data_IF_645337791486
#
_entry.id   IF_645337791486
#
_cell.length_a   1.000
_cell.length_b   1.000
_cell.length_c   1.000
_cell.angle_alpha   90.00
_cell.angle_beta   90.00
_cell.angle_gamma   90.00
#
_symmetry.space_group_name_H-M   'P 1'
#
loop_
_entity.id
_entity.type
_entity.pdbx_description
1 polymer ?
#
# COMPACT_ATOMS: atom_id res chain seq x y z
N UNK A 1 38.78 -6.16 28.71
CA UNK A 1 38.37 -5.70 27.27
C UNK A 1 36.22 -5.93 27.47
N UNK A 2 35.84 -4.92 26.89
CA UNK A 2 34.47 -4.96 26.60
C UNK A 2 34.16 -5.12 25.21
N UNK A 3 34.13 -6.05 24.72
CA UNK A 3 33.26 -6.21 23.46
C UNK A 3 32.27 -5.47 23.45
N UNK A 4 32.59 -4.11 22.50
CA UNK A 4 31.11 -3.77 22.51
C UNK A 4 30.29 -4.46 21.42
N UNK A 5 28.72 -4.52 21.95
CA UNK A 5 27.76 -4.89 21.28
C UNK A 5 27.42 -4.92 19.69
N UNK A 6 27.95 -5.33 18.70
CA UNK A 6 27.36 -5.29 17.20
C UNK A 6 26.12 -4.17 17.22
N UNK A 7 26.14 -3.27 16.75
CA UNK A 7 24.61 -2.75 16.76
C UNK A 7 24.24 -3.22 15.09
N UNK A 8 23.55 -4.00 15.21
CA UNK A 8 22.49 -4.84 14.36
C UNK A 8 22.24 -3.51 13.34
N UNK A 9 21.73 -3.27 12.24
CA UNK A 9 21.31 -1.90 11.66
C UNK A 9 19.79 -2.34 11.65
N UNK A 10 19.80 -0.86 12.62
CA UNK A 10 17.87 -1.25 13.43
C UNK A 10 16.91 -0.64 12.21
N UNK A 11 17.39 -0.84 10.82
CA UNK A 11 16.36 -0.25 9.75
C UNK A 11 16.01 -1.20 8.57
N UNK A 12 16.01 -2.52 9.33
CA UNK A 12 15.08 -3.43 8.92
C UNK A 12 14.10 -3.89 8.89
N UNK A 13 13.09 -3.76 8.37
CA UNK A 13 11.76 -3.79 7.84
C UNK A 13 11.24 -5.39 8.00
N UNK A 14 10.36 -5.51 8.89
CA UNK A 14 10.28 -7.75 8.99
C UNK A 14 9.55 -7.26 7.51
N UNK A 15 9.51 -9.19 7.56
CA UNK A 15 9.06 -9.40 6.17
C UNK A 15 7.25 -8.97 6.26
N UNK A 16 6.56 -8.76 6.55
CA UNK A 16 5.31 -8.51 7.00
C UNK A 16 5.30 -6.63 6.40
N UNK A 17 6.08 -5.77 6.96
CA UNK A 17 6.37 -4.63 6.61
C UNK A 17 6.22 -4.39 4.89
N UNK A 18 7.24 -5.39 4.55
CA UNK A 18 8.14 -5.26 2.81
C UNK A 18 6.88 -5.73 2.04
N UNK A 19 6.06 -6.88 2.91
CA UNK A 19 4.62 -6.91 1.92
C UNK A 19 3.63 -6.17 1.89
N UNK A 20 3.43 -5.50 2.75
CA UNK A 20 2.38 -4.66 3.21
C UNK A 20 3.04 -3.33 1.77
N UNK A 21 3.82 -2.97 2.15
CA UNK A 21 4.83 -1.75 1.41
C UNK A 21 4.37 -2.23 -0.13
N UNK A 22 5.00 -3.55 -0.77
CA UNK A 22 4.77 -3.61 -1.97
C UNK A 22 3.36 -4.01 -2.41
N UNK A 23 2.82 -4.37 -1.57
CA UNK A 23 1.20 -4.64 -1.95
C UNK A 23 0.71 -3.19 -2.06
N UNK A 24 0.79 -2.03 -1.28
CA UNK A 24 0.44 -0.66 -1.51
C UNK A 24 1.08 -0.22 -2.74
N UNK A 25 2.00 -0.04 -2.82
CA UNK A 25 2.88 -0.13 -4.51
C UNK A 25 2.25 -0.75 -6.06
N UNK A 26 1.43 -2.29 -5.58
CA UNK A 26 0.17 -2.64 -6.56
C UNK A 26 -0.96 -2.31 -6.61
N UNK A 27 -1.88 -1.80 -5.49
CA UNK A 27 -2.58 -0.99 -5.59
C UNK A 27 -2.60 0.37 -6.37
N UNK A 28 -1.47 0.99 -6.20
CA UNK A 28 -1.31 2.39 -7.10
C UNK A 28 -0.95 2.19 -7.92
N UNK A 29 -0.12 0.63 -9.01
CA UNK A 29 -0.27 0.15 -10.39
C UNK A 29 -1.17 0.01 -11.07
N UNK A 30 -2.64 -0.55 -10.17
CA UNK A 30 -3.98 -0.74 -10.53
C UNK A 30 -4.58 0.15 -10.83
N UNK A 31 -4.43 1.54 -9.75
CA UNK A 31 -5.44 2.70 -9.53
C UNK A 31 -4.50 3.48 -10.70
N UNK A 32 -3.38 3.82 -11.24
CA UNK A 32 -2.68 4.44 -12.37
C UNK A 32 -3.04 3.73 -13.67
N UNK A 33 -3.38 2.58 -13.49
CA UNK A 33 -3.56 1.59 -14.44
C UNK A 33 -5.15 2.10 -15.13
N UNK A 34 -6.50 2.32 -14.13
CA UNK A 34 -7.43 2.27 -14.62
C UNK A 34 -7.83 3.72 -14.91
N UNK A 35 -7.06 5.15 -14.03
CA UNK A 35 -7.13 6.87 -14.61
C UNK A 35 -6.56 6.49 -15.91
N UNK A 36 -5.10 6.07 -16.28
CA UNK A 36 -5.14 5.80 -18.03
C UNK A 36 -5.72 5.31 -18.59
N UNK A 37 -6.30 3.85 -18.13
CA UNK A 37 -7.91 3.66 -19.00
C UNK A 37 -8.78 5.06 -19.43
N UNK A 38 -8.99 5.46 -18.24
CA UNK A 38 -10.73 6.27 -18.25
C UNK A 38 -9.84 7.67 -19.31
N UNK A 39 -8.69 8.19 -19.50
CA UNK A 39 -8.47 8.93 -20.34
C UNK A 39 -7.56 8.70 -21.57
N UNK A 40 -8.38 9.58 -22.82
CA UNK A 40 -8.45 9.54 -24.24
C UNK A 40 -7.21 10.53 -24.68
N UNK A 41 -6.78 11.61 -23.72
CA UNK A 41 -5.65 12.68 -24.05
C UNK A 41 -4.45 11.97 -24.07
N UNK A 42 -3.73 12.16 -25.69
CA UNK A 42 -2.08 11.70 -25.47
C UNK A 42 -1.44 12.36 -24.54
N UNK A 43 -1.36 13.55 -23.89
CA UNK A 43 -0.88 13.94 -23.10
C UNK A 43 -0.88 13.59 -21.57
N UNK A 44 -1.97 13.04 -21.04
CA UNK A 44 -2.37 12.60 -19.64
C UNK A 44 -2.07 11.32 -19.63
N UNK A 45 -2.30 9.95 -21.01
CA UNK A 45 -2.00 8.71 -20.80
C UNK A 45 -0.42 8.96 -20.98
N UNK A 46 0.57 10.10 -21.48
CA UNK A 46 2.24 9.71 -21.10
C UNK A 46 2.65 10.12 -19.98
N UNK A 47 1.60 10.86 -19.01
CA UNK A 47 2.24 11.50 -17.78
C UNK A 47 1.80 9.85 -16.71
N UNK A 48 0.48 9.21 -16.66
CA UNK A 48 0.54 7.89 -16.41
C UNK A 48 1.18 6.95 -16.84
N UNK A 49 1.70 6.77 -17.93
CA UNK A 49 2.63 6.08 -18.45
C UNK A 49 4.22 5.90 -17.70
N UNK A 50 4.65 7.39 -17.93
CA UNK A 50 5.80 7.39 -16.84
C UNK A 50 5.59 7.13 -15.44
N UNK A 51 4.47 7.27 -14.66
CA UNK A 51 3.70 6.58 -13.53
C UNK A 51 4.26 5.20 -13.37
N UNK A 52 3.61 4.72 -14.03
CA UNK A 52 3.56 3.25 -14.41
C UNK A 52 4.67 2.68 -14.19
N UNK A 53 6.02 3.22 -15.18
CA UNK A 53 7.21 2.88 -15.28
C UNK A 53 8.48 2.77 -14.08
N UNK A 54 8.06 3.87 -12.85
CA UNK A 54 8.25 4.11 -12.34
C UNK A 54 7.76 3.13 -11.22
N UNK A 55 6.51 2.83 -10.53
CA UNK A 55 6.07 2.18 -9.68
C UNK A 55 6.59 0.93 -10.35
N UNK A 56 6.34 0.48 -11.39
CA UNK A 56 7.16 -0.79 -11.72
C UNK A 56 8.69 -1.30 -11.52
N UNK A 57 9.27 0.30 -11.30
CA UNK A 57 10.98 0.20 -11.56
C UNK A 57 10.78 0.04 -9.67
N UNK A 58 10.31 0.55 -8.61
CA UNK A 58 10.84 0.25 -7.20
C UNK A 58 9.81 -1.10 -7.13
N UNK A 59 8.83 -1.90 -7.51
CA UNK A 59 8.78 -3.34 -7.56
C UNK A 59 9.99 -4.39 -8.12
N UNK A 60 10.21 -4.06 -8.90
CA UNK A 60 11.46 -4.40 -9.49
C UNK A 60 12.90 -4.80 -8.05
N UNK A 61 13.19 -3.52 -8.29
CA UNK A 61 14.01 -3.26 -7.13
C UNK A 61 13.70 -3.59 -5.63
N UNK A 62 13.20 -3.30 -5.32
CA UNK A 62 12.31 -3.99 -3.97
C UNK A 62 12.02 -5.67 -4.14
N UNK A 63 12.06 -6.42 -4.88
CA UNK A 63 12.12 -7.71 -5.24
C UNK A 63 13.60 -8.35 -5.05
N UNK A 64 14.61 -7.56 -5.68
CA UNK A 64 16.09 -7.70 -5.99
C UNK A 64 16.52 -7.36 -4.72
N UNK A 65 15.96 -6.42 -3.91
CA UNK A 65 16.15 -6.04 -2.05
C UNK A 65 16.02 -7.43 -1.60
N UNK A 66 14.98 -7.50 -1.43
CA UNK A 66 14.25 -8.60 -0.04
C UNK A 66 13.99 -9.74 -0.56
N UNK A 67 14.63 -10.26 -1.94
CA UNK A 67 14.73 -12.02 -2.46
C UNK A 67 12.81 -12.18 -2.56
N UNK A 68 11.83 -11.94 -3.03
CA UNK A 68 11.18 -12.04 -3.16
C UNK A 68 10.76 -12.21 -4.48
N UNK A 69 9.58 -13.55 -4.88
CA UNK A 69 9.03 -13.58 -6.29
C UNK A 69 7.53 -12.98 -6.64
N UNK A 70 7.35 -12.35 -7.82
CA UNK A 70 6.57 -12.00 -8.37
C UNK A 70 4.80 -12.25 -7.89
N UNK A 71 5.43 -13.79 -8.11
CA UNK A 71 3.99 -14.75 -7.92
C UNK A 71 3.45 -14.45 -6.52
N UNK A 72 4.64 -13.97 -5.54
CA UNK A 72 4.55 -14.49 -3.99
C UNK A 72 3.63 -13.10 -3.83
N UNK A 73 3.75 -11.98 -4.55
CA UNK A 73 3.38 -10.70 -4.26
C UNK A 73 2.01 -10.53 -5.11
N UNK A 74 1.89 -10.74 -6.14
CA UNK A 74 0.28 -11.04 -6.62
C UNK A 74 -0.52 -12.16 -5.58
N UNK A 75 0.00 -13.52 -5.44
CA UNK A 75 -0.51 -14.20 -4.73
C UNK A 75 -0.89 -13.31 -3.26
N UNK A 76 -0.12 -12.86 -2.64
CA UNK A 76 -0.64 -11.74 -1.50
C UNK A 76 -1.29 -11.27 -1.60
N UNK A 77 -1.55 -10.44 -2.79
CA UNK A 77 -2.74 -9.08 -3.36
C UNK A 77 -3.88 -10.08 -3.48
N UNK A 78 -4.09 -10.89 -4.10
CA UNK A 78 -5.27 -12.11 -3.89
C UNK A 78 -5.93 -12.37 -2.77
N UNK A 79 -4.87 -12.75 -1.60
CA UNK A 79 -5.74 -12.79 -0.15
C UNK A 79 -5.61 -12.42 0.49
N UNK A 80 -5.65 -10.55 0.75
CA UNK A 80 -6.37 -9.03 1.08
C UNK A 80 -7.49 -9.75 1.34
N UNK A 81 -7.92 -8.98 2.56
CA UNK A 81 -9.19 -9.27 3.08
C UNK A 81 -9.86 -7.77 2.81
N UNK A 82 -11.29 -7.63 2.26
CA UNK A 82 -11.53 -6.17 2.77
C UNK A 82 -12.15 -6.06 3.84
N UNK A 83 -12.14 -4.58 3.95
CA UNK A 83 -12.13 -3.68 5.21
C UNK A 83 -12.72 -2.64 4.91
N UNK A 84 -14.31 -2.19 6.02
CA UNK A 84 -14.91 -1.14 5.56
C UNK A 84 -14.46 -0.34 6.75
N UNK A 85 -14.10 0.83 6.53
CA UNK A 85 -13.60 2.31 7.73
C UNK A 85 -14.83 2.78 7.24
N UNK A 86 -15.11 3.31 8.96
CA UNK A 86 -15.74 4.42 9.16
C UNK A 86 -15.11 5.04 9.97
N UNK A 87 -14.87 6.28 9.01
CA UNK A 87 -14.24 7.62 9.01
C UNK A 87 -14.68 8.66 9.61
N UNK A 88 -14.08 9.80 10.52
CA UNK A 88 -14.75 10.77 10.59
C UNK A 88 -13.74 12.01 10.54
N UNK A 89 -14.70 13.60 10.07
CA UNK A 89 -14.00 14.29 9.59
C UNK A 89 -14.28 15.46 10.78
N UNK A 90 -13.07 16.54 10.87
CA UNK A 90 -12.81 17.18 12.03
C UNK A 90 -14.72 18.42 12.27
N UNK A 91 -15.21 18.27 11.36
CA UNK A 91 -16.46 18.66 11.73
C UNK A 91 -17.32 17.55 12.66
N UNK A 92 -16.96 16.35 12.36
CA UNK A 92 -17.76 15.34 13.29
C UNK A 92 -18.53 14.20 11.89
N UNK A 93 -18.43 14.90 10.82
CA UNK A 93 -19.34 14.11 9.66
C UNK A 93 -18.65 12.82 9.01
N UNK A 94 -19.35 11.75 9.08
CA UNK A 94 -18.89 10.38 8.80
C UNK A 94 -18.99 10.27 7.49
N UNK A 95 -18.01 9.45 7.58
CA UNK A 95 -17.26 8.90 5.75
C UNK A 95 -17.42 7.34 5.96
N UNK A 96 -17.33 6.94 4.92
CA UNK A 96 -17.25 5.01 4.71
C UNK A 96 -16.55 4.78 3.87
N UNK A 97 -15.42 4.14 3.87
CA UNK A 97 -14.12 3.79 3.08
C UNK A 97 -14.01 2.54 2.97
N UNK A 98 -13.68 1.88 1.93
CA UNK A 98 -13.59 0.03 1.55
C UNK A 98 -11.93 0.39 1.42
N UNK A 99 -11.25 -0.80 2.26
CA UNK A 99 -9.71 -1.04 1.80
C UNK A 99 -9.49 -2.53 1.52
N UNK A 100 -8.67 -2.88 1.06
CA UNK A 100 -8.14 -4.28 1.15
C UNK A 100 -6.56 -4.39 2.55
N UNK A 101 -6.83 -5.35 2.95
CA UNK A 101 -5.44 -5.18 4.01
C UNK A 101 -5.88 -6.83 4.31
N UNK A 102 -4.30 -7.41 5.23
CA UNK A 102 -4.03 -8.17 5.76
C UNK A 102 -4.92 -8.79 6.65
N UNK A 103 -5.08 -7.81 7.82
CA UNK A 103 -5.37 -7.23 9.25
C UNK A 103 -5.91 -6.12 9.53
N UNK A 104 -6.40 -5.90 11.08
CA UNK A 104 -6.99 -4.39 11.09
C UNK A 104 -5.95 -3.21 11.25
N UNK A 105 -4.66 -3.59 11.79
CA UNK A 105 -3.62 -2.70 11.71
C UNK A 105 -3.16 -2.26 10.55
N UNK A 106 -3.02 -3.42 9.74
CA UNK A 106 -2.61 -2.47 8.01
C UNK A 106 -4.10 -2.30 8.00
N UNK A 107 -5.03 -2.32 7.64
CA UNK A 107 -6.84 -1.52 7.60
C UNK A 107 -6.14 0.19 8.29
N UNK A 108 -5.91 0.16 9.69
CA UNK A 108 -5.98 1.09 10.33
C UNK A 108 -4.48 1.96 9.70
N UNK A 109 -3.77 1.72 9.26
CA UNK A 109 -2.38 2.18 8.87
C UNK A 109 -2.82 3.09 7.36
N UNK A 110 -3.44 1.80 6.50
CA UNK A 110 -4.14 2.73 5.11
C UNK A 110 -4.92 3.82 5.15
N UNK A 111 -5.89 3.86 6.18
CA UNK A 111 -6.69 4.36 6.96
C UNK A 111 -6.16 5.81 7.01
N UNK A 112 -5.26 6.06 7.85
CA UNK A 112 -4.20 7.25 7.96
C UNK A 112 -3.43 7.83 6.59
N UNK A 113 -2.91 6.99 5.51
CA UNK A 113 -2.26 7.35 4.52
C UNK A 113 -3.13 7.94 3.35
N UNK A 114 -4.47 6.95 3.30
CA UNK A 114 -5.24 7.36 2.05
C UNK A 114 -6.10 8.68 2.45
N UNK A 115 -6.95 8.77 3.72
CA UNK A 115 -7.74 9.90 4.53
C UNK A 115 -7.11 10.26 5.41
N UNK A 116 -5.99 11.46 5.07
CA UNK A 116 -5.46 12.08 5.96
C UNK A 116 -5.89 12.87 6.77
N UNK A 117 -7.47 13.61 6.45
CA UNK A 117 -7.79 14.68 6.64
C UNK A 117 -9.12 14.28 7.91
N UNK A 118 -9.09 12.58 8.10
CA UNK A 118 -10.16 11.90 8.22
C UNK A 118 -9.91 11.07 10.01
N UNK A 119 -10.33 11.02 10.68
CA UNK A 119 -10.12 9.94 11.97
C UNK A 119 -10.64 9.12 11.95
N UNK A 120 -10.28 7.93 12.07
CA UNK A 120 -10.75 6.49 11.98
C UNK A 120 -11.75 6.33 13.62
N UNK A 121 -12.65 5.53 12.87
CA UNK A 121 -13.53 5.44 14.05
C UNK A 121 -13.72 3.85 14.53
N UNK A 122 -13.78 3.24 13.34
CA UNK A 122 -13.93 1.60 13.46
C UNK A 122 -13.78 1.31 12.21
N UNK A 123 -13.01 0.14 11.85
CA UNK A 123 -12.43 -0.69 10.93
C UNK A 123 -13.05 -2.13 10.81
N UNK A 124 -14.03 -3.09 10.00
CA UNK A 124 -14.84 -4.25 10.18
C UNK A 124 -14.59 -4.48 8.96
N UNK A 125 -13.83 -6.33 8.84
CA UNK A 125 -13.57 -6.93 8.44
C UNK A 125 -14.72 -7.17 7.17
N UNK A 126 -15.00 -7.51 6.49
CA UNK A 126 -16.15 -7.49 5.20
C UNK A 126 -15.98 -9.00 3.83
N UNK A 127 -16.65 -9.72 4.32
CA UNK A 127 -16.74 -11.01 3.49
C UNK A 127 -16.73 -10.69 1.94
#
# INVERSE_FOLDING_TARGET
>A
MATRPEERPTTALSEEKVVEFLMDIRDRVDAVELLKSQHEDTHEVSFYKGQLTELNRIIENSKLFFNMDVFDLNYAHKMLDSYELSLQDASGKGFMAMVKAFDVNHAQHKAMLDYPDYSLVEARKIQ
#
